data_IF_637877971254
#
_entry.id   IF_637877971254
#
_cell.length_a   1.000
_cell.length_b   1.000
_cell.length_c   1.000
_cell.angle_alpha   90.00
_cell.angle_beta   90.00
_cell.angle_gamma   90.00
#
_symmetry.space_group_name_H-M   'P 1'
#
loop_
_entity.id
_entity.type
_entity.pdbx_description
1 polymer ?
#
# COMPACT_ATOMS: atom_id res chain seq x y z
N UNK A 1 -4.59 -5.91 5.57
CA UNK A 1 -5.19 -6.47 4.58
C UNK A 1 -5.20 -5.39 3.59
N UNK A 2 -5.03 -5.89 2.67
CA UNK A 2 -4.90 -5.28 0.68
C UNK A 2 -5.47 -3.69 1.06
N UNK A 3 -6.46 -3.48 1.40
CA UNK A 3 -7.17 -2.35 1.17
C UNK A 3 -6.06 -1.72 2.54
N UNK A 4 -5.93 -1.45 3.85
CA UNK A 4 -5.35 -0.77 4.29
C UNK A 4 -3.70 -0.62 3.73
N UNK A 5 -3.43 -1.89 3.13
CA UNK A 5 -1.64 -1.37 2.78
C UNK A 5 -1.82 -0.61 1.58
N UNK A 6 -3.16 -0.34 0.39
CA UNK A 6 -3.37 0.42 -0.42
C UNK A 6 -3.14 2.26 0.54
N UNK A 7 -4.32 2.04 1.87
CA UNK A 7 -4.27 3.37 2.47
C UNK A 7 -2.98 4.06 2.89
N UNK A 8 -2.11 3.34 3.03
CA UNK A 8 -0.83 3.33 3.98
C UNK A 8 -0.23 3.55 2.69
N UNK A 9 -0.03 3.42 1.59
CA UNK A 9 0.65 3.51 0.16
C UNK A 9 0.10 4.95 0.05
N UNK A 10 -1.19 5.38 -0.27
CA UNK A 10 -1.47 6.55 -1.15
C UNK A 10 -1.63 7.81 0.27
N UNK A 11 -1.00 6.76 1.36
CA UNK A 11 -1.50 8.46 2.90
C UNK A 11 0.49 8.63 2.46
N UNK A 12 1.24 7.54 2.35
CA UNK A 12 2.61 8.11 2.11
C UNK A 12 3.13 7.84 3.66
N UNK A 13 2.48 6.95 4.68
CA UNK A 13 2.84 6.36 5.93
C UNK A 13 3.06 4.93 6.06
N UNK A 14 4.45 5.25 6.71
CA UNK A 14 4.83 3.58 7.34
C UNK A 14 4.07 2.97 8.03
N UNK A 15 3.90 1.42 8.14
CA UNK A 15 2.64 0.57 8.93
C UNK A 15 3.96 -0.43 9.66
N UNK A 16 3.14 -0.56 10.84
CA UNK A 16 3.56 -1.69 11.62
C UNK A 16 2.49 -3.32 11.02
N UNK A 17 3.31 -3.95 11.05
CA UNK A 17 2.16 -5.20 10.23
C UNK A 17 1.71 -6.06 11.73
N UNK A 18 0.74 -6.68 11.37
CA UNK A 18 0.77 -7.76 12.55
C UNK A 18 -0.40 -8.66 11.65
N UNK A 19 0.26 -9.45 10.72
CA UNK A 19 -1.27 -10.59 10.39
C UNK A 19 -1.39 -11.38 10.55
N UNK A 20 -2.71 -11.72 10.05
CA UNK A 20 -3.62 -12.60 11.17
C UNK A 20 -4.02 -13.97 10.20
N UNK A 21 -4.37 -13.54 9.07
CA UNK A 21 -5.51 -14.35 7.63
C UNK A 21 -5.09 -14.09 6.15
N UNK A 22 -5.35 -15.30 5.61
CA UNK A 22 -5.80 -14.46 3.89
C UNK A 22 -4.23 -14.28 3.69
N UNK A 23 -4.30 -13.42 2.92
CA UNK A 23 -2.75 -13.08 1.86
C UNK A 23 -2.55 -11.75 3.06
N UNK A 24 -2.82 -11.56 4.64
CA UNK A 24 -1.73 -10.82 4.69
C UNK A 24 -0.23 -11.12 5.23
N UNK A 25 0.08 -12.52 5.67
CA UNK A 25 1.07 -12.73 5.48
C UNK A 25 2.26 -11.79 4.33
N UNK A 26 1.91 -12.37 2.75
CA UNK A 26 1.92 -11.84 1.84
C UNK A 26 2.20 -10.29 2.01
N UNK A 27 1.04 -9.54 2.35
CA UNK A 27 1.27 -8.17 2.03
C UNK A 27 2.20 -7.70 3.65
N UNK A 28 2.12 -8.20 4.56
CA UNK A 28 3.25 -8.12 5.40
C UNK A 28 5.06 -7.77 4.87
N UNK A 29 5.33 -9.53 4.43
CA UNK A 29 5.96 -9.34 4.00
C UNK A 29 6.82 -8.22 2.68
N UNK A 30 5.53 -7.94 1.52
CA UNK A 30 6.53 -7.19 0.40
C UNK A 30 5.76 -5.71 1.32
N UNK A 31 5.34 -5.30 2.30
CA UNK A 31 5.55 -3.80 2.98
C UNK A 31 6.99 -3.75 3.64
N UNK A 32 7.54 -4.93 4.75
CA UNK A 32 8.96 -4.61 4.83
C UNK A 32 10.26 -5.06 4.20
N UNK A 33 10.24 -6.29 2.86
CA UNK A 33 11.50 -6.68 2.03
C UNK A 33 11.47 -5.64 0.90
N UNK A 34 10.36 -5.67 0.30
CA UNK A 34 9.92 -4.91 -1.09
C UNK A 34 9.88 -3.77 -1.36
N UNK A 35 8.63 -2.93 -0.61
CA UNK A 35 8.18 -1.50 -0.52
C UNK A 35 9.12 -1.16 0.81
N UNK A 36 9.76 -1.27 2.00
CA UNK A 36 10.61 -0.97 2.74
C UNK A 36 9.74 0.14 3.61
N UNK A 37 8.64 -0.64 3.65
CA UNK A 37 7.58 0.94 4.02
C UNK A 37 6.59 0.11 5.46
N UNK A 38 7.17 -0.77 6.03
CA UNK A 38 6.63 -1.45 7.23
C UNK A 38 8.13 -2.41 7.87
N UNK A 39 7.40 -2.79 9.17
CA UNK A 39 7.63 -3.97 9.93
C UNK A 39 7.34 -4.35 11.06
N UNK A 40 7.50 -5.82 10.79
CA UNK A 40 6.15 -7.05 11.52
C UNK A 40 6.37 -7.04 13.01
N UNK A 41 5.46 -6.66 13.41
CA UNK A 41 5.41 -7.27 14.80
C UNK A 41 5.67 -8.85 15.56
N UNK A 42 5.98 -9.27 16.41
CA UNK A 42 6.46 -10.58 16.63
C UNK A 42 5.13 -11.23 17.49
N UNK A 43 5.37 -12.41 17.12
CA UNK A 43 3.95 -13.09 17.19
C UNK A 43 3.46 -13.61 19.00
N UNK A 44 5.13 -13.11 19.45
CA UNK A 44 4.98 -13.30 21.22
C UNK A 44 4.76 -11.29 21.39
N UNK A 45 3.56 -10.86 21.49
CA UNK A 45 3.15 -9.44 21.70
C UNK A 45 3.62 -9.29 23.20
N UNK A 46 4.47 -8.89 23.46
CA UNK A 46 4.80 -8.46 24.76
C UNK A 46 4.92 -6.57 24.48
N UNK A 47 4.22 -6.12 25.72
CA UNK A 47 4.05 -4.73 26.00
C UNK A 47 5.11 -3.95 25.16
N UNK A 48 5.98 -4.54 25.73
CA UNK A 48 7.71 -3.71 25.72
C UNK A 48 8.08 -4.01 24.08
N UNK A 49 7.85 -5.10 23.94
CA UNK A 49 8.80 -5.20 22.79
C UNK A 49 7.48 -4.12 21.41
N UNK A 50 5.94 -4.24 21.43
CA UNK A 50 5.10 -3.28 20.88
C UNK A 50 5.55 -1.80 20.72
N UNK A 51 6.21 -1.29 21.89
CA UNK A 51 6.29 -0.02 22.55
C UNK A 51 7.41 0.00 21.90
N UNK A 52 8.35 -0.64 21.98
CA UNK A 52 10.00 -0.31 21.22
C UNK A 52 9.87 -0.11 19.45
N UNK A 53 8.83 -1.00 19.58
CA UNK A 53 8.61 -0.95 17.99
C UNK A 53 7.75 0.14 17.08
N UNK A 54 6.74 0.58 18.21
CA UNK A 54 6.03 1.70 17.97
C UNK A 54 6.83 3.20 18.04
N UNK A 55 8.12 2.97 19.22
CA UNK A 55 8.93 4.26 18.97
C UNK A 55 10.07 4.21 17.96
N UNK A 56 9.96 3.41 17.55
CA UNK A 56 11.41 2.90 16.50
C UNK A 56 10.91 3.36 15.29
N UNK A 57 9.52 3.26 14.81
CA UNK A 57 8.38 3.84 13.63
C UNK A 57 8.25 5.04 14.04
N UNK A 58 7.52 5.49 14.84
CA UNK A 58 8.33 6.50 14.80
C UNK A 58 8.87 8.06 14.96
N UNK A 59 9.52 7.81 16.24
CA UNK A 59 10.77 8.62 15.93
C UNK A 59 12.20 8.17 15.77
N UNK A 60 12.53 6.38 15.54
CA UNK A 60 13.59 6.09 15.55
C UNK A 60 14.01 6.53 13.47
N UNK A 61 15.74 5.71 13.49
CA UNK A 61 16.27 5.80 12.39
C UNK A 61 15.62 4.64 11.21
N UNK A 62 14.97 3.69 11.31
CA UNK A 62 14.07 2.91 10.67
C UNK A 62 13.16 3.57 9.77
N UNK A 63 12.07 4.24 10.98
CA UNK A 63 11.07 4.90 10.92
C UNK A 63 10.94 6.50 10.02
N UNK A 64 12.21 6.82 9.98
CA UNK A 64 12.19 7.88 9.37
C UNK A 64 12.75 7.39 7.69
N UNK A 65 13.77 6.08 7.62
CA UNK A 65 13.68 5.71 6.40
C UNK A 65 12.59 5.07 5.42
N UNK A 66 11.63 4.35 6.36
CA UNK A 66 10.19 3.75 5.87
C UNK A 66 9.21 5.42 6.03
N UNK A 67 9.43 6.32 6.57
CA UNK A 67 9.14 7.58 5.73
C UNK A 67 9.05 8.08 4.38
N UNK A 68 10.45 7.92 4.64
CA UNK A 68 10.65 8.56 2.85
C UNK A 68 10.39 7.92 1.95
N UNK A 69 10.39 6.05 2.07
CA UNK A 69 10.01 5.18 1.01
C UNK A 69 8.48 5.06 0.79
N UNK A 70 7.91 5.42 1.93
CA UNK A 70 6.62 5.82 1.82
C UNK A 70 6.00 6.59 1.33
N UNK A 71 6.40 8.38 1.51
CA UNK A 71 6.26 8.87 0.24
C UNK A 71 6.73 8.70 -1.16
N UNK A 72 7.99 8.12 -1.70
CA UNK A 72 8.37 8.07 -3.01
C UNK A 72 6.81 6.61 -3.63
N UNK A 73 6.28 5.62 -2.49
CA UNK A 73 5.40 4.94 -2.85
C UNK A 73 4.02 5.82 -3.05
N UNK A 74 3.40 6.47 -2.27
CA UNK A 74 2.65 7.67 -2.75
C UNK A 74 2.88 8.39 -3.87
N UNK A 75 3.65 9.36 -4.06
CA UNK A 75 4.19 9.49 -5.67
C UNK A 75 4.30 9.06 -6.80
N UNK A 76 4.10 7.75 -6.66
CA UNK A 76 4.43 6.61 -7.69
C UNK A 76 2.77 6.20 -7.94
N UNK A 77 1.86 6.23 -6.61
CA UNK A 77 0.55 5.58 -6.76
C UNK A 77 -0.45 7.31 -7.45
N UNK A 78 -0.02 8.37 -6.81
CA UNK A 78 -0.34 9.46 -7.59
C UNK A 78 -0.12 9.36 -9.28
N UNK A 79 0.75 9.49 -9.16
CA UNK A 79 1.27 9.20 -10.75
C UNK A 79 0.53 8.00 -11.63
N UNK A 80 0.56 7.02 -10.98
CA UNK A 80 -0.14 5.81 -12.14
C UNK A 80 -1.49 5.91 -11.99
N UNK A 81 -2.46 7.15 -11.15
CA UNK A 81 -3.65 7.49 -11.09
C UNK A 81 -4.10 8.85 -11.87
N UNK A 82 -2.91 9.43 -11.84
CA UNK A 82 -3.15 10.61 -12.55
C UNK A 82 -3.72 10.76 -13.77
N UNK A 83 -5.11 11.91 -14.40
CA UNK A 83 -5.17 11.87 -15.43
C UNK A 83 -4.49 13.30 -16.47
N UNK A 84 -4.35 13.00 -17.57
CA UNK A 84 -4.51 11.75 -18.69
C UNK A 84 -3.45 10.61 -18.60
N UNK A 85 -2.47 11.24 -18.27
CA UNK A 85 -1.27 10.08 -18.36
C UNK A 85 -0.78 9.34 -17.34
N UNK A 86 -1.47 8.84 -16.43
CA UNK A 86 -1.45 7.41 -14.94
C UNK A 86 -1.97 6.33 -15.96
N UNK A 87 -1.00 5.18 -15.64
CA UNK A 87 -0.71 3.83 -16.46
C UNK A 87 -2.15 3.25 -15.69
N UNK A 88 -2.48 3.57 -14.41
CA UNK A 88 -3.90 3.12 -13.54
C UNK A 88 -4.99 3.69 -14.40
N UNK A 89 -4.93 5.36 -15.21
CA UNK A 89 -6.16 5.80 -15.64
C UNK A 89 -5.93 5.24 -16.92
N UNK A 90 -5.71 4.97 -17.92
CA UNK A 90 -5.55 4.64 -19.22
C UNK A 90 -5.97 2.89 -18.89
N UNK A 91 -5.50 2.27 -18.17
CA UNK A 91 -6.09 0.80 -18.06
C UNK A 91 -7.80 0.72 -17.33
N UNK A 92 -7.97 2.21 -16.82
CA UNK A 92 -9.64 1.78 -16.22
C UNK A 92 -9.90 2.44 -17.89
N UNK A 93 -9.60 3.88 -18.30
CA UNK A 93 -10.56 3.90 -19.66
C UNK A 93 -10.47 2.60 -20.61
N UNK A 94 -9.64 2.28 -20.92
CA UNK A 94 -9.36 0.71 -21.74
C UNK A 94 -10.69 -0.38 -21.19
N UNK A 95 -10.74 -0.43 -19.98
CA UNK A 95 -11.87 -1.23 -19.55
C UNK A 95 -13.33 -0.50 -19.63
N UNK A 96 -13.25 0.72 -19.76
CA UNK A 96 -14.84 1.35 -20.04
C UNK A 96 -14.87 1.10 -21.14
N UNK A 97 -14.15 1.25 -22.42
CA UNK A 97 -14.28 1.23 -23.83
C UNK A 97 -14.48 -0.25 -24.36
N UNK A 98 -13.78 -1.18 -23.80
CA UNK A 98 -13.94 -2.63 -24.31
C UNK A 98 -15.10 -3.54 -23.45
N UNK A 99 -15.22 -2.80 -22.22
CA UNK A 99 -16.05 -3.98 -21.31
C UNK A 99 -17.42 -3.33 -20.94
N UNK A 100 -17.59 -1.87 -20.92
CA UNK A 100 -18.69 -1.25 -20.50
C UNK A 100 -19.47 -0.41 -21.82
N UNK A 101 -19.03 -0.04 -22.40
CA UNK A 101 -19.45 0.66 -23.74
C UNK A 101 -20.10 -0.11 -24.59
N UNK A 102 -19.69 -0.96 -25.08
CA UNK A 102 -20.11 -2.28 -26.01
C UNK A 102 -21.66 -2.72 -25.57
N UNK A 103 -21.68 -2.79 -24.53
CA UNK A 103 -22.91 -3.63 -23.49
C UNK A 103 -24.50 -2.25 -23.43
N UNK A 104 -23.67 -1.06 -24.19
CA UNK A 104 -25.09 0.02 -24.02
C UNK A 104 -25.22 0.35 -25.37
N UNK A 105 -24.71 -0.09 -26.27
CA UNK A 105 -25.74 -0.03 -27.39
C UNK A 105 -26.47 -0.62 -27.64
N UNK A 106 -27.61 -0.49 -28.35
CA UNK A 106 -29.16 -1.41 -28.54
C UNK A 106 -28.27 -2.04 -29.69
N UNK A 107 -28.92 -3.35 -29.57
CA UNK A 107 -28.91 -4.91 -30.37
C UNK A 107 -29.29 -4.09 -31.55
N UNK A 108 -28.97 -4.18 -32.92
CA UNK A 108 -29.02 -3.94 -34.05
C UNK A 108 -30.14 -4.81 -34.71
#
# INVERSE_FOLDING_TARGET
GWNSTLDTICSGVPILCWPFFAEQQTNCWYSAEKWGIGMEIDNNVRREEVERQVRELMEGGKGKDMRKNAMEWKKLAEEATARPDGSSYANFEKLINEALLPLNQPDN
#
